data_IF_059800851298
#
_entry.id   IF_059800851298
#
_cell.length_a   1.000
_cell.length_b   1.000
_cell.length_c   1.000
_cell.angle_alpha   90.00
_cell.angle_beta   90.00
_cell.angle_gamma   90.00
#
_symmetry.space_group_name_H-M   'P 1'
#
loop_
_entity.id
_entity.type
_entity.pdbx_description
1 polymer ?
#
# COMPACT_ATOMS: atom_id res chain seq x y z
N UNK A 1 -14.19 -15.09 33.40
CA UNK A 1 -13.02 -14.34 33.02
C UNK A 1 -12.81 -14.72 31.31
N UNK A 2 -13.43 -13.30 30.35
CA UNK A 2 -13.73 -13.15 29.23
C UNK A 2 -12.20 -13.89 28.21
N UNK A 3 -12.25 -14.97 27.65
CA UNK A 3 -10.84 -14.97 26.79
C UNK A 3 -10.57 -13.83 25.85
N UNK A 4 -9.52 -13.57 25.58
CA UNK A 4 -9.73 -12.11 24.39
C UNK A 4 -9.66 -13.15 23.18
N UNK A 5 -10.67 -12.42 22.39
CA UNK A 5 -11.10 -12.52 21.36
C UNK A 5 -9.93 -12.35 19.94
N UNK A 6 -9.57 -13.35 19.61
CA UNK A 6 -8.37 -13.38 18.82
C UNK A 6 -9.20 -12.47 17.56
N UNK A 7 -8.58 -11.48 17.20
CA UNK A 7 -8.81 -11.02 15.65
C UNK A 7 -7.77 -11.69 14.95
N UNK A 8 -8.63 -12.57 14.18
CA UNK A 8 -7.89 -13.16 12.71
C UNK A 8 -7.98 -12.12 12.24
N UNK A 9 -6.55 -11.79 11.85
CA UNK A 9 -6.04 -10.84 10.74
C UNK A 9 -5.83 -12.07 9.56
N UNK A 10 -7.40 -11.99 9.05
CA UNK A 10 -6.90 -12.85 7.72
C UNK A 10 -6.22 -12.16 6.63
N UNK A 11 -5.20 -12.30 6.33
CA UNK A 11 -4.52 -11.63 5.07
C UNK A 11 -5.04 -12.24 4.40
N UNK A 12 -6.07 -11.10 3.50
CA UNK A 12 -7.06 -11.12 2.03
C UNK A 12 -5.85 -11.93 1.07
N UNK A 13 -6.05 -12.90 0.30
CA UNK A 13 -5.11 -13.56 -0.79
C UNK A 13 -5.89 -13.24 -1.79
N UNK A 14 -5.73 -12.57 -3.38
CA UNK A 14 -5.85 -12.42 -4.12
C UNK A 14 -5.71 -13.58 -5.56
N UNK A 15 -4.59 -14.41 -5.24
CA UNK A 15 -4.93 -15.75 -5.65
C UNK A 15 -6.17 -16.14 -6.55
N UNK A 16 -6.03 -16.50 -7.43
CA UNK A 16 -7.79 -17.19 -7.77
C UNK A 16 -8.00 -16.07 -8.64
N UNK A 17 -7.80 -14.90 -8.85
CA UNK A 17 -8.54 -13.78 -9.41
C UNK A 17 -9.10 -14.24 -10.88
N UNK A 18 -10.64 -14.51 -11.50
CA UNK A 18 -11.01 -14.64 -12.33
C UNK A 18 -11.66 -13.77 -12.76
N UNK A 19 -11.51 -13.17 -14.27
CA UNK A 19 -12.39 -12.13 -14.53
C UNK A 19 -13.75 -12.40 -15.24
N UNK A 20 -15.09 -11.88 -14.87
CA UNK A 20 -16.47 -12.22 -15.43
C UNK A 20 -16.67 -11.20 -16.63
N UNK A 21 -16.64 -9.88 -16.22
CA UNK A 21 -17.25 -8.97 -17.02
C UNK A 21 -15.76 -7.71 -17.03
N UNK A 22 -15.42 -7.16 -17.93
CA UNK A 22 -15.27 -6.26 -18.49
C UNK A 22 -16.31 -5.07 -19.07
N UNK A 23 -15.73 -3.45 -18.63
CA UNK A 23 -16.09 -2.54 -19.74
C UNK A 23 -14.83 -1.43 -19.14
N UNK A 24 -14.81 -0.68 -20.66
CA UNK A 24 -13.63 0.24 -20.38
C UNK A 24 -14.49 1.96 -20.57
N UNK A 25 -14.16 3.05 -20.18
CA UNK A 25 -14.87 3.80 -20.55
C UNK A 25 -13.18 5.11 -20.74
N UNK A 26 -13.60 6.23 -21.58
CA UNK A 26 -12.61 6.94 -21.55
C UNK A 26 -12.51 8.74 -21.11
N UNK A 27 -12.07 9.19 -20.33
CA UNK A 27 -11.87 10.06 -19.35
C UNK A 27 -11.21 10.93 -19.82
N UNK A 28 -12.01 12.16 -20.28
CA UNK A 28 -10.63 13.27 -20.30
C UNK A 28 -10.36 13.87 -19.31
N UNK A 29 -9.09 14.82 -19.74
CA UNK A 29 -8.66 16.00 -18.68
C UNK A 29 -9.59 16.99 -18.95
N UNK A 30 -9.95 18.08 -17.97
CA UNK A 30 -10.77 19.62 -17.89
C UNK A 30 -10.21 20.20 -19.18
N UNK A 31 -10.63 20.80 -19.91
CA UNK A 31 -10.50 21.94 -20.85
C UNK A 31 -9.58 22.70 -20.67
N UNK A 32 -8.89 23.63 -21.62
CA UNK A 32 -8.02 24.72 -21.15
C UNK A 32 -9.01 25.76 -20.30
N UNK A 33 -10.33 25.87 -20.82
CA UNK A 33 -10.86 26.68 -19.88
C UNK A 33 -11.32 26.43 -18.93
N UNK A 34 -11.52 25.29 -18.35
CA UNK A 34 -11.46 24.86 -16.63
C UNK A 34 -12.35 23.95 -16.63
N UNK A 35 -13.86 23.46 -17.90
CA UNK A 35 -14.71 23.26 -18.29
C UNK A 35 -14.63 21.56 -18.16
N UNK A 36 -15.83 20.85 -17.93
CA UNK A 36 -15.63 19.36 -17.49
C UNK A 36 -16.29 19.16 -19.04
N UNK A 37 -15.30 18.52 -19.41
CA UNK A 37 -15.68 17.65 -20.68
C UNK A 37 -16.60 16.04 -20.47
N UNK A 38 -17.61 15.76 -20.68
CA UNK A 38 -18.27 14.61 -20.39
C UNK A 38 -17.19 13.32 -20.73
N UNK A 39 -17.36 12.18 -19.84
CA UNK A 39 -16.59 10.91 -20.63
C UNK A 39 -17.41 10.22 -21.64
N UNK A 40 -16.73 9.67 -22.59
CA UNK A 40 -16.64 9.04 -23.53
C UNK A 40 -17.31 7.16 -22.88
N UNK A 41 -18.19 6.92 -22.93
CA UNK A 41 -18.85 5.75 -22.21
C UNK A 41 -19.14 4.35 -23.53
N UNK A 42 -18.61 3.27 -23.13
CA UNK A 42 -18.93 2.04 -23.68
C UNK A 42 -20.58 1.98 -23.41
N UNK A 43 -21.13 1.21 -24.78
CA UNK A 43 -22.54 0.23 -24.33
C UNK A 43 -22.46 -1.28 -24.32
N UNK A 44 -21.00 -1.55 -24.87
CA UNK A 44 -20.47 -3.17 -24.67
C UNK A 44 -19.86 -3.72 -23.56
N UNK A 45 -19.96 -4.83 -23.59
CA UNK A 45 -19.15 -5.26 -22.87
C UNK A 45 -17.16 -6.00 -23.73
N UNK A 46 -16.35 -6.07 -23.60
CA UNK A 46 -14.99 -6.35 -23.61
C UNK A 46 -14.90 -7.99 -23.89
N UNK A 47 -14.69 -8.43 -24.71
CA UNK A 47 -14.54 -10.25 -24.93
C UNK A 47 -13.35 -10.54 -25.24
N UNK A 48 -12.03 -10.53 -24.07
CA UNK A 48 -10.64 -10.88 -24.47
C UNK A 48 -10.31 -12.26 -24.75
N UNK A 49 -9.55 -12.95 -25.58
CA UNK A 49 -8.95 -14.50 -26.04
C UNK A 49 -7.86 -14.91 -24.20
N UNK A 50 -8.34 -15.70 -24.58
CA UNK A 50 -7.98 -16.37 -23.14
C UNK A 50 -6.70 -15.96 -22.73
N UNK A 51 -5.54 -15.99 -23.63
CA UNK A 51 -3.98 -15.23 -23.15
C UNK A 51 -3.99 -13.90 -22.79
N UNK A 52 -5.16 -13.37 -23.61
CA UNK A 52 -5.26 -11.61 -22.74
C UNK A 52 -5.88 -11.32 -21.18
N UNK A 53 -6.53 -12.46 -21.11
CA UNK A 53 -7.21 -12.33 -19.76
C UNK A 53 -6.53 -12.83 -18.91
N UNK A 54 -6.06 -14.24 -19.02
CA UNK A 54 -4.99 -14.35 -18.32
C UNK A 54 -4.03 -13.22 -17.88
N UNK A 55 -3.27 -12.75 -18.73
CA UNK A 55 -2.21 -11.61 -18.65
C UNK A 55 -2.90 -10.75 -17.48
N UNK A 56 -3.92 -10.00 -17.82
CA UNK A 56 -4.98 -9.31 -17.36
C UNK A 56 -5.54 -9.62 -15.59
N UNK A 57 -5.37 -10.85 -15.69
CA UNK A 57 -5.95 -11.38 -14.25
C UNK A 57 -4.70 -11.46 -13.25
N UNK A 58 -3.41 -12.25 -13.99
CA UNK A 58 -1.65 -11.81 -13.74
C UNK A 58 -1.50 -10.57 -13.32
N UNK A 59 -1.69 -9.88 -13.91
CA UNK A 59 -1.00 -8.23 -13.60
C UNK A 59 -1.96 -7.32 -12.50
N UNK A 60 -3.50 -7.72 -11.97
CA UNK A 60 -4.01 -6.92 -11.28
C UNK A 60 -3.19 -7.78 -9.99
N UNK A 61 -3.77 -9.28 -10.21
CA UNK A 61 -3.23 -9.66 -8.94
C UNK A 61 -1.77 -9.76 -8.14
N UNK A 62 -0.72 -9.59 -9.20
CA UNK A 62 -0.11 -8.84 -8.72
C UNK A 62 0.54 -7.68 -8.39
N UNK A 63 -0.48 -6.41 -8.87
CA UNK A 63 -0.84 -4.99 -8.40
C UNK A 63 -0.71 -5.37 -6.59
N UNK A 64 -2.49 -5.82 -6.54
CA UNK A 64 -3.08 -6.02 -5.96
C UNK A 64 -2.01 -6.62 -4.44
N UNK A 65 -1.46 -7.94 -4.62
CA UNK A 65 -0.97 -8.62 -4.12
C UNK A 65 0.55 -8.31 -3.48
N UNK A 66 1.01 -6.73 -4.63
CA UNK A 66 1.90 -6.26 -3.95
C UNK A 66 2.05 -5.92 -2.58
N UNK A 67 3.20 -6.30 -1.78
CA UNK A 67 3.38 -6.23 -0.83
C UNK A 67 4.17 -4.98 -0.38
N UNK A 68 4.61 -4.22 -0.82
CA UNK A 68 4.64 -2.76 -1.33
C UNK A 68 4.12 -1.65 -1.46
N UNK A 69 3.10 -1.83 -2.67
CA UNK A 69 1.67 -0.69 -2.70
C UNK A 69 0.38 -1.31 -2.98
N UNK A 70 0.23 -2.10 -2.48
CA UNK A 70 -0.87 -2.63 -2.41
C UNK A 70 -1.53 -2.42 -0.91
N UNK A 71 -2.29 -1.74 -0.32
CA UNK A 71 -2.90 -1.32 0.83
C UNK A 71 -4.38 -1.39 0.63
N UNK A 72 -4.60 -2.23 1.70
CA UNK A 72 -5.93 -2.54 2.47
C UNK A 72 -6.27 -0.50 2.66
N UNK A 73 -7.33 -0.49 2.72
CA UNK A 73 -7.98 0.70 3.10
C UNK A 73 -9.25 0.82 3.59
N UNK A 74 -10.26 1.91 4.37
CA UNK A 74 -11.38 1.62 4.81
C UNK A 74 -12.59 2.60 3.96
N UNK A 75 -13.54 1.92 3.70
CA UNK A 75 -14.98 2.18 3.24
C UNK A 75 -15.18 3.71 4.58
N UNK A 76 -15.26 4.74 3.59
CA UNK A 76 -15.92 6.22 4.48
C UNK A 76 -17.32 6.64 3.88
N UNK A 77 -16.95 6.17 2.83
CA UNK A 77 -18.30 6.94 1.88
C UNK A 77 -19.46 5.37 1.61
N UNK A 78 -20.43 5.59 2.16
CA UNK A 78 -21.61 4.75 2.42
C UNK A 78 -22.79 4.66 1.88
N UNK A 79 -23.26 6.37 1.42
CA UNK A 79 -24.26 7.20 0.79
C UNK A 79 -24.52 5.84 -0.43
N UNK A 80 -26.04 6.52 -0.60
CA UNK A 80 -26.91 5.49 -1.56
C UNK A 80 -26.33 5.85 -3.06
N UNK A 81 -25.64 6.70 -3.52
CA UNK A 81 -24.62 7.39 -4.50
C UNK A 81 -22.87 6.59 -4.44
N UNK A 82 -22.75 6.38 -3.45
CA UNK A 82 -21.36 6.42 -3.24
C UNK A 82 -20.68 4.94 -3.97
N UNK A 83 -19.38 5.00 -4.38
CA UNK A 83 -18.28 4.24 -4.92
C UNK A 83 -18.96 2.74 -4.44
N UNK A 84 -19.25 2.66 -3.18
CA UNK A 84 -19.75 1.54 -2.42
C UNK A 84 -20.83 0.66 -2.84
N UNK A 85 -21.43 1.61 -2.59
CA UNK A 85 -22.75 1.34 -2.61
C UNK A 85 -23.20 0.73 -4.29
N UNK A 86 -22.89 1.67 -5.12
CA UNK A 86 -22.86 0.99 -6.75
C UNK A 86 -22.25 -0.02 -6.90
N UNK A 87 -21.27 -0.30 -6.48
CA UNK A 87 -20.00 -1.20 -7.26
C UNK A 87 -20.87 -2.98 -6.38
N UNK A 88 -21.16 -2.61 -5.16
CA UNK A 88 -22.01 -3.72 -4.16
C UNK A 88 -22.92 -4.36 -5.04
N UNK A 89 -23.94 -3.00 -5.57
CA UNK A 89 -24.66 -3.90 -6.23
C UNK A 89 -25.08 -4.59 -7.81
N UNK A 90 -23.23 -3.80 -7.92
CA UNK A 90 -23.02 -4.43 -9.27
C UNK A 90 -21.96 -5.65 -9.33
N UNK A 91 -21.69 -6.23 -8.03
CA UNK A 91 -21.39 -7.58 -8.16
C UNK A 91 -22.30 -8.63 -8.36
N UNK A 92 -23.69 -8.29 -8.19
CA UNK A 92 -24.56 -9.12 -8.90
C UNK A 92 -25.75 -8.90 -9.55
N UNK A 93 -25.36 -8.20 -10.54
CA UNK A 93 -25.84 -7.36 -11.43
C UNK A 93 -26.25 -8.00 -12.96
N UNK A 94 -26.93 -7.95 -13.65
CA UNK A 94 -27.24 -8.32 -14.83
C UNK A 94 -25.92 -7.51 -15.90
N UNK A 95 -25.90 -8.06 -17.27
CA UNK A 95 -24.70 -7.30 -18.10
C UNK A 95 -25.52 -5.68 -18.47
N UNK A 96 -26.68 -5.82 -18.54
CA UNK A 96 -27.01 -4.28 -18.99
C UNK A 96 -26.96 -3.46 -17.48
N UNK A 97 -27.72 -4.01 -16.40
CA UNK A 97 -27.31 -3.34 -15.12
C UNK A 97 -25.92 -2.75 -14.80
N UNK A 98 -24.85 -3.79 -14.82
CA UNK A 98 -23.46 -3.51 -14.83
C UNK A 98 -23.22 -2.36 -15.48
N UNK A 99 -23.66 -2.43 -17.17
CA UNK A 99 -23.11 -1.78 -18.11
C UNK A 99 -23.62 -0.04 -17.95
N UNK A 100 -24.81 0.08 -17.29
CA UNK A 100 -25.58 1.23 -16.68
C UNK A 100 -24.44 1.77 -15.24
N UNK A 101 -24.59 1.09 -14.58
CA UNK A 101 -23.77 1.35 -13.22
C UNK A 101 -22.02 1.77 -13.86
N UNK A 102 -21.96 1.13 -14.56
CA UNK A 102 -20.47 1.41 -15.16
C UNK A 102 -20.12 2.73 -15.28
N UNK A 103 -21.28 3.50 -16.31
CA UNK A 103 -21.06 4.54 -16.81
C UNK A 103 -21.08 5.78 -15.78
N UNK A 104 -21.86 5.53 -14.89
CA UNK A 104 -22.12 6.35 -13.52
C UNK A 104 -20.61 6.73 -12.73
N UNK A 105 -20.07 5.52 -12.71
CA UNK A 105 -18.88 5.26 -12.02
C UNK A 105 -17.32 6.41 -13.10
N UNK A 106 -18.11 5.85 -14.41
CA UNK A 106 -17.08 7.22 -15.24
C UNK A 106 -17.28 8.59 -15.28
N UNK A 107 -18.69 9.07 -14.93
CA UNK A 107 -19.21 10.48 -14.50
C UNK A 107 -18.68 10.72 -13.42
N UNK A 108 -18.70 9.89 -12.20
CA UNK A 108 -18.17 10.15 -10.71
C UNK A 108 -16.35 10.14 -10.62
N UNK A 109 -15.55 9.53 -11.79
CA UNK A 109 -14.45 9.68 -11.52
C UNK A 109 -14.03 11.13 -12.20
N UNK A 110 -14.84 11.28 -13.35
CA UNK A 110 -14.56 12.68 -14.58
C UNK A 110 -15.09 13.81 -13.15
N UNK A 111 -16.18 13.88 -12.21
CA UNK A 111 -15.87 14.52 -11.11
C UNK A 111 -15.28 14.68 -10.35
N UNK A 112 -14.55 13.63 -9.58
CA UNK A 112 -13.19 13.68 -8.65
C UNK A 112 -12.34 14.49 -9.18
N UNK A 113 -11.82 14.19 -10.64
CA UNK A 113 -10.43 14.36 -11.15
C UNK A 113 -10.69 15.89 -11.78
N UNK A 114 -12.03 16.55 -12.01
CA UNK A 114 -11.99 17.94 -12.46
C UNK A 114 -11.39 19.13 -12.10
N UNK A 115 -11.24 19.13 -10.33
CA UNK A 115 -10.39 19.77 -9.83
C UNK A 115 -9.08 20.05 -9.52
N UNK A 116 -8.65 19.31 -9.73
CA UNK A 116 -7.02 18.63 -10.46
C UNK A 116 -6.77 18.74 -11.63
N UNK A 117 -5.04 18.85 -11.71
CA UNK A 117 -4.63 18.91 -13.14
C UNK A 117 -4.47 16.97 -13.44
N UNK A 118 -5.06 16.27 -12.88
CA UNK A 118 -4.75 14.76 -13.36
C UNK A 118 -5.12 14.51 -14.87
N UNK A 119 -3.86 13.77 -15.37
CA UNK A 119 -4.66 13.50 -16.74
C UNK A 119 -5.67 12.95 -17.04
N UNK A 120 -6.10 12.97 -18.56
CA UNK A 120 -7.32 11.75 -19.16
C UNK A 120 -6.69 11.06 -18.78
N UNK A 121 -7.53 9.78 -19.23
CA UNK A 121 -6.89 8.12 -19.42
C UNK A 121 -8.20 7.05 -19.97
N UNK A 122 -8.24 5.87 -19.27
CA UNK A 122 -9.15 5.11 -19.10
C UNK A 122 -9.80 4.66 -17.75
N UNK A 123 -10.58 4.73 -17.99
CA UNK A 123 -12.03 3.47 -16.78
C UNK A 123 -11.51 2.50 -17.26
N UNK A 124 -11.84 0.71 -16.45
CA UNK A 124 -11.58 -0.03 -16.82
C UNK A 124 -12.42 -0.01 -15.63
N UNK A 125 -14.11 -0.99 -15.75
CA UNK A 125 -14.66 -1.50 -14.62
C UNK A 125 -14.83 -3.22 -14.62
N UNK A 126 -14.30 -3.77 -13.80
CA UNK A 126 -14.02 -5.09 -13.81
C UNK A 126 -14.61 -5.85 -13.12
N UNK A 127 -15.50 -6.92 -13.03
CA UNK A 127 -16.68 -8.15 -12.22
C UNK A 127 -15.73 -9.01 -12.30
N UNK A 128 -15.86 -10.07 -11.37
CA UNK A 128 -15.32 -11.05 -11.16
C UNK A 128 -15.41 -11.73 -9.79
N UNK A 129 -14.25 -12.82 -9.39
CA UNK A 129 -14.42 -13.52 -8.32
C UNK A 129 -12.59 -13.55 -7.85
N UNK A 130 -12.49 -13.81 -6.74
CA UNK A 130 -11.16 -13.62 -5.81
C UNK A 130 -11.28 -14.42 -4.67
N UNK A 131 -9.57 -14.86 -4.51
CA UNK A 131 -9.62 -15.40 -3.35
C UNK A 131 -9.77 -17.03 -2.93
N UNK A 132 -9.81 -17.88 -2.58
CA UNK A 132 -9.87 -19.14 -1.84
C UNK A 132 -11.41 -19.43 -1.96
N UNK A 133 -12.38 -18.80 -1.59
CA UNK A 133 -13.83 -18.86 -1.31
C UNK A 133 -14.44 -17.61 -2.54
N UNK A 134 -13.69 -17.87 -3.72
CA UNK A 134 -14.05 -17.02 -4.58
C UNK A 134 -15.35 -15.81 -4.46
N UNK A 135 -14.82 -15.32 -3.79
CA UNK A 135 -15.66 -13.64 -3.22
C UNK A 135 -16.02 -12.88 -4.81
N UNK A 136 -17.16 -12.31 -4.63
CA UNK A 136 -17.13 -11.22 -5.61
C UNK A 136 -16.36 -10.47 -5.66
N UNK A 137 -16.43 -9.70 -6.52
CA UNK A 137 -15.11 -8.29 -6.64
C UNK A 137 -15.92 -7.38 -7.69
N UNK A 138 -15.91 -6.19 -7.57
CA UNK A 138 -15.88 -5.01 -8.61
C UNK A 138 -14.32 -4.57 -8.34
N UNK A 139 -13.38 -4.03 -9.41
CA UNK A 139 -12.43 -3.12 -9.25
C UNK A 139 -12.35 -2.46 -10.58
N UNK A 140 -12.24 -1.08 -9.96
CA UNK A 140 -11.88 0.04 -11.13
C UNK A 140 -10.51 0.37 -11.18
N UNK A 141 -10.14 0.56 -12.79
CA UNK A 141 -8.48 0.77 -13.19
C UNK A 141 -8.61 1.83 -14.07
N UNK A 142 -7.88 3.08 -13.47
CA UNK A 142 -7.51 4.03 -14.23
C UNK A 142 -6.49 3.83 -14.80
N UNK A 143 -6.34 4.26 -15.72
CA UNK A 143 -5.34 3.80 -16.81
C UNK A 143 -4.90 5.01 -17.52
N UNK A 144 -3.78 5.30 -17.74
CA UNK A 144 -3.06 6.24 -18.47
C UNK A 144 -2.66 5.50 -19.99
N UNK A 145 -3.09 5.94 -20.97
CA UNK A 145 -2.27 5.37 -22.26
C UNK A 145 -0.94 5.63 -22.45
N UNK A 146 -0.32 4.91 -22.70
CA UNK A 146 1.31 5.22 -23.29
C UNK A 146 1.54 4.67 -24.92
N UNK A 147 2.43 5.51 -24.85
CA UNK A 147 2.70 4.96 -26.54
C UNK A 147 3.90 4.27 -26.45
N UNK A 148 4.32 3.44 -27.68
CA UNK A 148 5.59 2.44 -27.19
C UNK A 148 5.55 1.61 -29.11
N UNK A 149 6.66 1.21 -28.93
CA UNK A 149 6.85 0.57 -30.33
C UNK A 149 7.22 -1.20 -30.35
N UNK A 150 6.54 -1.80 -30.74
CA UNK A 150 6.72 -3.04 -30.82
C UNK A 150 7.62 -3.47 -32.37
N UNK A 151 8.86 -4.65 -31.92
CA UNK A 151 9.73 -5.48 -33.31
C UNK A 151 8.69 -5.88 -33.98
N UNK A 152 8.78 -5.70 -35.14
CA UNK A 152 8.14 -6.50 -36.34
C UNK A 152 9.00 -7.35 -37.07
N UNK A 153 9.12 -9.01 -36.80
CA UNK A 153 10.09 -9.61 -36.73
C UNK A 153 9.46 -10.29 -38.39
N UNK A 154 10.96 -10.24 -39.31
CA UNK A 154 10.39 -10.30 -41.04
C UNK A 154 11.24 -11.49 -41.27
N UNK A 155 11.35 -12.69 -42.25
CA UNK A 155 12.48 -13.20 -42.62
C UNK A 155 13.49 -13.05 -43.07
N UNK A 156 13.35 -11.75 -43.51
CA UNK A 156 14.81 -10.88 -44.10
C UNK A 156 15.23 -9.83 -43.25
N UNK A 157 14.22 -9.00 -42.51
CA UNK A 157 14.50 -8.05 -41.38
C UNK A 157 13.52 -7.60 -40.32
N UNK A 158 15.08 -6.92 -39.20
CA UNK A 158 13.73 -6.26 -38.03
C UNK A 158 13.23 -4.95 -38.21
N UNK A 159 12.11 -4.74 -38.32
CA UNK A 159 11.13 -3.73 -38.67
C UNK A 159 10.39 -2.87 -37.15
N UNK A 160 10.16 -1.89 -36.99
CA UNK A 160 9.55 -1.58 -35.52
C UNK A 160 8.42 -0.46 -36.03
N UNK A 161 7.18 -1.22 -35.38
CA UNK A 161 5.96 -0.69 -35.13
C UNK A 161 5.87 0.22 -34.28
N UNK A 162 5.00 1.38 -34.87
CA UNK A 162 4.37 2.40 -33.21
C UNK A 162 3.25 1.94 -32.96
N UNK A 163 2.94 1.88 -31.47
CA UNK A 163 1.66 1.24 -31.32
C UNK A 163 1.32 2.80 -30.42
N UNK A 164 -0.02 3.22 -30.72
CA UNK A 164 -0.58 4.20 -29.98
C UNK A 164 -1.08 3.76 -28.78
N UNK A 165 -1.63 4.39 -27.51
CA UNK A 165 -2.70 4.11 -26.52
C UNK A 165 -2.13 2.41 -25.60
N UNK A 166 -1.11 2.54 -25.80
CA UNK A 166 -0.82 0.85 -25.00
C UNK A 166 -1.30 1.32 -23.33
N UNK A 167 -1.66 0.35 -23.08
CA UNK A 167 -2.30 -0.20 -21.64
C UNK A 167 -2.06 -0.91 -20.83
N UNK A 168 -1.66 -0.72 -19.63
CA UNK A 168 -1.17 -1.70 -18.61
C UNK A 168 -0.08 -2.55 -18.92
N UNK A 169 0.78 -2.42 -19.44
CA UNK A 169 2.31 -2.44 -19.93
C UNK A 169 2.93 -2.94 -18.55
N UNK A 170 3.38 -3.77 -18.80
CA UNK A 170 4.76 -4.62 -17.34
C UNK A 170 5.02 -3.29 -16.60
N UNK A 171 5.89 -2.08 -17.55
CA UNK A 171 6.40 -1.08 -16.89
C UNK A 171 6.01 0.28 -16.22
N UNK A 172 4.72 -0.02 -17.15
CA UNK A 172 3.46 1.36 -16.69
C UNK A 172 3.29 1.06 -15.36
N UNK A 173 3.75 2.28 -14.57
CA UNK A 173 3.47 2.77 -12.91
C UNK A 173 2.54 3.88 -12.91
N UNK A 174 1.54 4.33 -13.94
CA UNK A 174 0.81 5.45 -13.68
C UNK A 174 -1.02 5.07 -14.04
N UNK A 175 -0.87 3.51 -13.58
CA UNK A 175 -2.30 3.19 -13.10
C UNK A 175 -2.38 3.18 -11.94
N UNK A 176 -3.96 3.10 -11.34
CA UNK A 176 -4.29 3.16 -10.20
C UNK A 176 -5.44 1.89 -10.01
N UNK A 177 -5.42 1.02 -8.81
CA UNK A 177 -6.64 -0.27 -9.15
C UNK A 177 -7.28 0.11 -8.08
N UNK A 178 -8.69 0.52 -7.41
CA UNK A 178 -9.71 0.74 -6.37
C UNK A 178 -10.62 -1.04 -6.39
N UNK A 179 -9.94 -1.26 -5.38
CA UNK A 179 -10.94 -3.03 -5.58
C UNK A 179 -11.80 -2.96 -4.33
N UNK A 180 -12.81 -3.80 -4.50
CA UNK A 180 -14.01 -3.73 -3.71
C UNK A 180 -14.12 -5.12 -3.75
N UNK A 181 -14.59 -5.98 -2.29
CA UNK A 181 -14.48 -7.50 -2.52
C UNK A 181 -15.67 -7.56 -1.57
N UNK A 182 -16.75 -8.56 -1.42
CA UNK A 182 -17.55 -8.83 -0.40
C UNK A 182 -17.05 -10.19 0.43
N UNK A 183 -16.85 -10.02 1.46
CA UNK A 183 -16.76 -10.76 2.42
C UNK A 183 -17.48 -11.80 3.00
N UNK A 184 -18.37 -11.48 3.43
CA UNK A 184 -19.60 -12.35 3.29
C UNK A 184 -20.86 -12.33 2.65
N UNK A 185 -21.31 -13.09 2.29
CA UNK A 185 -22.81 -13.17 1.48
C UNK A 185 -23.68 -12.67 2.19
N UNK A 186 -24.55 -11.10 2.06
CA UNK A 186 -25.21 -10.76 2.80
C UNK A 186 -26.23 -9.72 2.10
N UNK A 187 -27.57 -10.00 2.24
CA UNK A 187 -28.48 -9.03 1.96
C UNK A 187 -28.55 -7.72 1.80
N UNK A 188 -28.72 -6.72 1.00
CA UNK A 188 -29.26 -5.08 1.13
C UNK A 188 -30.38 -5.31 2.21
N UNK A 189 -29.53 -4.00 3.33
CA UNK A 189 -30.91 -3.75 3.96
C UNK A 189 -31.86 -2.18 3.18
N UNK A 190 -32.62 -2.06 4.41
CA UNK A 190 -33.58 -0.98 3.10
C UNK A 190 -32.56 0.62 3.33
N UNK A 191 -31.59 0.32 4.28
CA UNK A 191 -30.07 1.63 4.22
C UNK A 191 -28.80 1.00 3.06
N UNK A 192 -29.48 0.02 2.08
CA UNK A 192 -28.21 -0.73 1.35
C UNK A 192 -27.41 -1.18 2.04
N UNK A 193 -26.14 -1.71 1.71
CA UNK A 193 -24.99 -2.73 2.15
C UNK A 193 -24.17 -2.05 3.28
N UNK A 194 -24.07 -2.94 4.20
CA UNK A 194 -23.11 -2.32 5.07
C UNK A 194 -21.66 -3.26 4.80
N UNK A 195 -20.80 -1.98 4.93
CA UNK A 195 -19.41 -2.07 4.76
C UNK A 195 -18.58 -3.04 5.44
N UNK A 196 -19.17 -3.25 6.78
CA UNK A 196 -18.46 -4.14 7.42
C UNK A 196 -18.43 -5.91 6.83
N UNK A 197 -18.98 -6.09 5.82
CA UNK A 197 -19.20 -7.14 5.04
C UNK A 197 -18.12 -7.00 3.69
N UNK A 198 -17.57 -6.14 3.80
CA UNK A 198 -16.74 -6.16 2.45
C UNK A 198 -15.02 -5.47 2.83
N UNK A 199 -14.28 -6.02 2.01
CA UNK A 199 -13.07 -5.21 2.05
C UNK A 199 -12.48 -4.63 0.83
N UNK A 200 -11.62 -3.62 0.89
CA UNK A 200 -11.16 -2.12 0.18
C UNK A 200 -9.87 -2.32 -0.30
N UNK A 201 -9.40 -2.20 -1.57
CA UNK A 201 -7.97 -2.24 -1.40
C UNK A 201 -7.82 -1.60 -2.49
N UNK A 202 -6.31 -0.31 -2.69
CA UNK A 202 -6.03 0.47 -3.47
C UNK A 202 -4.63 -0.27 -3.84
N UNK A 203 -4.03 0.28 -5.08
CA UNK A 203 -2.98 -0.10 -5.48
C UNK A 203 -2.40 1.66 -6.01
N UNK A 204 -1.72 2.55 -5.78
CA UNK A 204 -1.45 3.48 -6.51
C UNK A 204 0.04 3.56 -6.07
N UNK A 205 0.62 3.87 -6.61
CA UNK A 205 2.36 4.27 -6.68
C UNK A 205 2.54 5.82 -5.42
N UNK A 206 1.48 6.63 -6.20
CA UNK A 206 1.47 8.19 -5.35
C UNK A 206 1.58 8.05 -3.79
N UNK A 207 0.38 6.79 -3.60
CA UNK A 207 0.33 6.65 -2.18
C UNK A 207 1.75 6.22 -1.07
N UNK A 208 2.77 5.79 -1.80
CA UNK A 208 3.73 5.27 -1.07
C UNK A 208 4.46 6.51 -0.32
N UNK A 209 4.80 7.74 -1.35
CA UNK A 209 5.19 8.91 -0.44
C UNK A 209 4.76 10.02 0.31
N UNK A 210 4.54 10.36 1.00
CA UNK A 210 4.12 12.02 1.58
C UNK A 210 3.73 12.64 0.98
N UNK A 211 4.74 13.22 0.10
CA UNK A 211 4.88 14.13 -0.78
C UNK A 211 3.86 13.80 -2.24
N UNK A 212 3.51 12.60 -2.52
CA UNK A 212 2.82 12.39 -3.55
C UNK A 212 1.19 11.96 -2.88
N UNK A 213 0.89 11.59 -2.10
CA UNK A 213 -0.23 11.21 -1.66
C UNK A 213 -1.06 11.97 -1.88
N UNK A 214 -1.38 13.36 -1.58
CA UNK A 214 -2.42 14.65 -1.96
C UNK A 214 -2.83 14.29 -3.31
N UNK A 215 -1.78 14.33 -4.40
CA UNK A 215 -2.16 14.38 -6.01
C UNK A 215 -2.60 12.68 -6.00
N UNK A 216 -2.59 12.03 -5.40
CA UNK A 216 -3.70 10.45 -5.39
C UNK A 216 -5.30 10.86 -4.81
N UNK A 217 -5.65 11.94 -3.77
CA UNK A 217 -6.49 11.72 -3.27
C UNK A 217 -7.91 11.76 -3.79
N UNK A 218 -8.16 12.38 -5.21
CA UNK A 218 -9.04 12.37 -6.22
C UNK A 218 -9.47 11.12 -6.17
N UNK A 219 -9.07 9.92 -6.63
CA UNK A 219 -9.14 9.01 -6.57
C UNK A 219 -9.66 7.90 -5.61
N UNK A 220 -8.43 8.09 -4.78
CA UNK A 220 -9.11 7.41 -3.41
C UNK A 220 -10.11 7.47 -2.36
N UNK A 221 -10.21 9.05 -2.11
CA UNK A 221 -10.98 9.58 -1.48
C UNK A 221 -12.03 10.21 -2.17
N UNK A 222 -12.10 10.98 -3.43
CA UNK A 222 -13.19 11.24 -3.67
C UNK A 222 -14.11 10.49 -4.81
N UNK A 223 -13.09 9.92 -5.61
CA UNK A 223 -14.07 8.55 -6.30
C UNK A 223 -14.13 7.65 -5.58
N UNK A 224 -13.47 6.69 -5.29
CA UNK A 224 -13.87 5.49 -4.33
C UNK A 224 -14.62 5.61 -2.95
N UNK A 225 -14.38 6.73 -2.15
CA UNK A 225 -14.72 6.94 -0.94
C UNK A 225 -14.25 6.05 0.07
N UNK A 226 -13.11 6.53 0.05
CA UNK A 226 -11.80 5.33 1.07
C UNK A 226 -10.98 5.88 1.41
N UNK A 227 -10.34 5.72 2.87
CA UNK A 227 -9.44 6.03 3.52
C UNK A 227 -8.48 5.51 3.83
N UNK A 228 -7.71 6.08 4.49
CA UNK A 228 -6.49 4.97 5.52
C UNK A 228 -7.33 4.82 6.61
N UNK A 229 -7.03 3.50 6.97
CA UNK A 229 -7.44 2.39 7.99
C UNK A 229 -6.90 3.87 9.48
N UNK A 230 -8.09 3.63 9.80
CA UNK A 230 -8.03 4.17 11.25
C UNK A 230 -6.99 3.70 12.52
N UNK A 231 -6.88 2.23 12.01
CA UNK A 231 -6.03 1.47 12.70
C UNK A 231 -4.55 1.81 12.28
N UNK A 232 -4.07 2.75 11.45
CA UNK A 232 -2.56 2.93 11.23
C UNK A 232 -1.86 3.19 12.01
N UNK A 233 -1.72 3.92 13.06
CA UNK A 233 -1.25 4.10 14.52
C UNK A 233 -0.93 3.01 15.22
N UNK A 234 -1.63 2.26 15.29
CA UNK A 234 -1.61 0.93 16.37
C UNK A 234 -0.38 0.01 15.28
N UNK A 235 -1.04 0.05 14.01
CA UNK A 235 -0.52 -1.27 13.04
C UNK A 235 1.04 -0.65 12.89
N UNK A 236 1.39 0.60 13.25
CA UNK A 236 2.38 1.07 13.06
C UNK A 236 3.58 0.97 14.24
N UNK A 237 3.17 1.00 15.35
CA UNK A 237 3.72 0.45 16.61
C UNK A 237 3.84 -0.55 16.86
N UNK A 238 3.19 -1.58 15.98
CA UNK A 238 2.90 -3.06 16.25
C UNK A 238 4.34 -3.49 15.79
N UNK A 239 4.33 -2.81 14.25
CA UNK A 239 5.60 -3.04 13.14
C UNK A 239 6.85 -3.00 14.02
N UNK A 240 6.76 -1.50 14.72
CA UNK A 240 8.09 -1.10 15.35
C UNK A 240 8.39 -2.01 16.62
N UNK A 241 7.62 -2.50 16.99
CA UNK A 241 7.44 -3.35 18.41
C UNK A 241 7.48 -5.11 18.11
N UNK A 242 7.35 -5.19 17.29
CA UNK A 242 7.25 -6.65 16.47
C UNK A 242 8.90 -7.10 15.94
N UNK A 243 8.93 -5.86 15.13
CA UNK A 243 10.38 -5.76 14.25
C UNK A 243 11.65 -5.76 14.97
N UNK A 244 11.25 -4.73 16.47
CA UNK A 244 12.32 -4.62 17.19
C UNK A 244 12.47 -5.97 18.21
N UNK A 245 11.28 -6.78 18.62
CA UNK A 245 11.50 -7.91 19.33
C UNK A 245 11.76 -9.37 17.88
N UNK A 246 12.03 -9.20 17.11
CA UNK A 246 12.55 -10.16 16.20
C UNK A 246 13.92 -9.91 15.98
N UNK A 247 14.44 -8.46 16.39
CA UNK A 247 15.64 -8.54 15.92
C UNK A 247 16.27 -8.58 17.32
N UNK A 248 16.30 -8.13 18.71
CA UNK A 248 16.71 -8.79 19.86
C UNK A 248 16.68 -10.00 20.31
N UNK A 249 15.62 -11.10 19.38
CA UNK A 249 15.71 -12.86 19.84
C UNK A 249 16.32 -13.32 18.75
N UNK A 250 16.75 -12.62 17.68
CA UNK A 250 17.40 -13.33 16.61
C UNK A 250 19.14 -13.76 16.88
N UNK A 251 19.43 -14.45 16.24
CA UNK A 251 20.53 -15.26 15.82
C UNK A 251 21.98 -14.50 15.49
N UNK A 252 21.38 -13.26 15.05
CA UNK A 252 22.61 -12.07 14.73
C UNK A 252 23.16 -11.72 15.76
N UNK A 253 24.60 -11.15 15.18
CA UNK A 253 25.57 -10.56 16.29
C UNK A 253 24.88 -9.31 16.88
N UNK A 254 25.23 -8.73 17.70
CA UNK A 254 25.16 -7.66 18.62
C UNK A 254 25.75 -6.43 17.27
N UNK A 255 26.53 -6.06 16.51
CA UNK A 255 26.41 -5.15 15.87
C UNK A 255 25.59 -5.30 14.51
N UNK A 256 25.09 -6.55 13.74
CA UNK A 256 23.92 -6.96 13.13
C UNK A 256 22.63 -6.11 13.82
N UNK A 257 22.58 -6.44 14.83
CA UNK A 257 21.13 -6.27 15.87
C UNK A 257 21.48 -4.53 15.88
N UNK A 258 22.58 -3.67 16.33
CA UNK A 258 22.44 -2.29 16.36
C UNK A 258 22.29 -2.00 15.02
N UNK A 259 22.74 -2.06 13.96
CA UNK A 259 22.52 -1.65 12.27
C UNK A 259 20.97 -1.90 11.93
N UNK A 260 20.48 -2.86 12.29
CA UNK A 260 18.80 -3.28 11.94
C UNK A 260 18.04 -2.39 12.95
N UNK A 261 18.51 -2.14 14.76
CA UNK A 261 17.91 -1.14 15.15
C UNK A 261 17.93 0.30 14.58
N UNK A 262 18.71 0.59 13.86
CA UNK A 262 18.88 1.65 12.96
C UNK A 262 18.42 1.64 11.96
N UNK A 263 18.39 1.02 11.29
CA UNK A 263 17.49 0.94 9.79
C UNK A 263 16.19 0.93 10.06
N UNK A 264 15.59 0.06 11.39
CA UNK A 264 13.92 0.09 11.26
C UNK A 264 14.01 1.91 12.31
N UNK A 265 14.36 2.60 12.68
CA UNK A 265 14.23 3.80 13.36
C UNK A 265 14.50 4.78 11.59
N UNK A 266 15.18 4.95 10.99
CA UNK A 266 15.42 5.19 9.76
C UNK A 266 14.22 5.24 8.84
N UNK A 267 13.72 3.78 8.62
CA UNK A 267 12.59 3.55 7.87
C UNK A 267 11.65 4.28 8.29
N UNK A 268 11.20 4.44 9.29
CA UNK A 268 10.21 4.91 10.35
C UNK A 268 10.05 6.22 9.96
N UNK A 269 11.02 6.53 10.41
CA UNK A 269 11.13 8.46 10.13
C UNK A 269 11.44 9.07 8.32
N UNK A 270 11.48 8.24 7.33
CA UNK A 270 12.05 8.26 5.95
C UNK A 270 10.46 9.36 5.59
N UNK A 271 10.46 9.67 4.61
CA UNK A 271 9.42 10.34 3.86
C UNK A 271 8.77 9.35 3.33
N UNK A 272 8.34 8.24 3.28
CA UNK A 272 7.41 7.33 3.09
C UNK A 272 6.32 7.04 3.98
N UNK A 273 5.65 7.05 2.78
CA UNK A 273 4.14 7.16 3.32
C UNK A 273 3.56 5.81 3.78
N UNK A 274 4.23 5.07 3.56
CA UNK A 274 3.89 3.56 4.08
C UNK A 274 4.93 2.45 4.29
N UNK A 275 4.47 1.01 4.94
CA UNK A 275 5.29 0.42 5.68
C UNK A 275 4.94 -0.56 5.37
N UNK A 276 6.25 -2.09 4.80
CA UNK A 276 5.95 -3.03 4.27
C UNK A 276 6.91 -3.95 5.17
N UNK A 277 6.56 -4.99 5.50
CA UNK A 277 7.23 -6.26 6.11
C UNK A 277 8.45 -6.93 4.65
N UNK A 278 8.07 -6.52 3.80
CA UNK A 278 8.52 -7.32 2.93
C UNK A 278 9.42 -6.34 2.08
N UNK A 279 9.40 -5.23 2.84
CA UNK A 279 10.64 -4.05 1.94
C UNK A 279 11.55 -3.79 3.00
N UNK A 280 11.46 -3.76 4.19
CA UNK A 280 12.07 -3.79 5.21
C UNK A 280 13.31 -4.97 5.02
N UNK A 281 12.34 -6.63 5.11
CA UNK A 281 12.72 -7.54 5.09
C UNK A 281 14.24 -7.46 4.00
N UNK A 282 14.09 -7.31 2.28
CA UNK A 282 14.67 -7.20 1.52
C UNK A 282 15.53 -6.31 1.60
N UNK A 283 15.79 -5.24 2.28
CA UNK A 283 16.44 -3.95 2.21
C UNK A 283 17.57 -3.87 3.30
N UNK A 284 17.27 -4.94 4.88
CA UNK A 284 17.90 -4.54 5.55
C UNK A 284 18.03 -6.05 6.28
N UNK A 285 17.77 -7.04 6.18
CA UNK A 285 17.78 -8.08 6.83
C UNK A 285 18.41 -9.26 5.95
N UNK A 286 19.41 -10.07 6.54
CA UNK A 286 20.46 -10.99 5.95
C UNK A 286 19.54 -11.56 5.27
N UNK A 287 19.98 -12.49 4.30
CA UNK A 287 19.41 -13.12 2.85
C UNK A 287 18.45 -14.25 3.83
N UNK A 288 19.38 -15.11 4.81
CA UNK A 288 19.18 -16.28 5.00
C UNK A 288 18.35 -16.30 6.11
N UNK A 289 17.70 -15.03 7.15
CA UNK A 289 17.20 -14.74 7.96
C UNK A 289 15.78 -13.57 7.48
N UNK A 290 15.52 -13.33 6.39
CA UNK A 290 14.42 -13.21 5.69
C UNK A 290 12.66 -13.61 5.55
N UNK A 291 13.24 -14.97 5.61
CA UNK A 291 11.96 -15.51 5.59
C UNK A 291 11.62 -15.99 7.39
N UNK A 292 11.83 -15.87 7.63
CA UNK A 292 12.21 -16.07 9.73
C UNK A 292 11.37 -14.94 9.80
N UNK A 293 11.73 -13.41 9.16
CA UNK A 293 11.30 -12.73 9.64
C UNK A 293 10.23 -12.32 9.41
N UNK A 294 9.96 -12.63 8.08
CA UNK A 294 8.58 -12.83 7.47
C UNK A 294 7.30 -13.50 8.44
N UNK A 295 7.70 -14.93 8.45
CA UNK A 295 6.76 -15.78 9.48
C UNK A 295 6.82 -14.95 10.70
N UNK A 296 7.90 -14.79 11.59
CA UNK A 296 7.68 -14.34 12.82
C UNK A 296 6.77 -13.24 12.80
N UNK A 297 6.63 -11.87 11.89
CA UNK A 297 5.43 -10.89 11.51
C UNK A 297 4.24 -11.40 11.47
N UNK A 298 4.37 -12.96 10.44
CA UNK A 298 3.25 -13.18 10.21
C UNK A 298 2.37 -14.22 11.32
N UNK A 299 3.13 -14.41 11.91
CA UNK A 299 2.42 -15.53 13.33
C UNK A 299 2.03 -14.80 14.56
N UNK A 300 2.78 -13.32 14.63
CA UNK A 300 1.87 -12.11 15.57
C UNK A 300 0.78 -11.40 14.89
N UNK A 301 0.23 -12.39 13.57
CA UNK A 301 -1.30 -11.78 12.99
C UNK A 301 -0.68 -10.12 12.46
N UNK A 302 0.19 -9.65 11.64
CA UNK A 302 0.91 -8.48 11.39
C UNK A 302 0.41 -8.81 9.54
N UNK A 303 -0.04 -7.55 9.31
CA UNK A 303 -0.59 -7.65 7.80
C UNK A 303 0.42 -7.90 6.82
N UNK A 304 0.42 -8.88 6.44
CA UNK A 304 1.25 -8.97 4.73
C UNK A 304 1.64 -7.98 3.84
N UNK A 305 0.32 -7.37 3.36
CA UNK A 305 0.37 -5.72 3.16
C UNK A 305 0.72 -4.94 3.27
N UNK A 306 1.45 -3.59 2.76
CA UNK A 306 1.71 -2.37 2.91
C UNK A 306 0.64 -1.59 3.28
N UNK A 307 1.15 -1.11 4.67
CA UNK A 307 0.14 -0.74 6.16
C UNK A 307 0.39 1.41 5.57
N UNK A 308 -0.38 2.03 6.01
CA UNK A 308 -0.13 3.67 6.10
C UNK A 308 0.80 3.35 6.92
N UNK A 309 1.75 4.31 7.32
CA UNK A 309 2.75 4.76 8.54
C UNK A 309 1.96 6.16 8.80
N UNK A 310 1.89 5.81 10.43
CA UNK A 310 1.79 6.93 11.21
C UNK A 310 2.38 6.54 12.58
N UNK A 311 3.52 7.60 12.83
CA UNK A 311 4.13 7.41 13.61
C UNK A 311 3.94 7.70 15.06
N UNK A 312 2.67 8.68 14.99
CA UNK A 312 1.68 9.37 16.36
C UNK A 312 2.45 8.49 17.97
N UNK A 313 2.00 7.64 17.85
CA UNK A 313 2.62 6.63 19.46
C UNK A 313 3.76 6.46 19.09
N UNK A 314 5.00 6.46 18.25
CA UNK A 314 5.95 6.26 19.13
C UNK A 314 7.25 6.67 18.74
N UNK A 315 6.67 7.84 17.97
CA UNK A 315 7.18 9.65 18.44
C UNK A 315 8.94 9.63 18.81
N UNK A 316 8.00 9.51 20.57
CA UNK A 316 8.95 9.45 21.15
C UNK A 316 10.21 8.24 21.50
N UNK A 317 9.94 6.84 20.77
CA UNK A 317 10.25 5.59 20.99
C UNK A 317 11.71 5.97 19.75
N UNK A 318 11.57 6.91 18.36
CA UNK A 318 12.10 6.84 17.37
C UNK A 318 13.17 8.08 17.00
N UNK A 319 13.15 9.11 18.80
CA UNK A 319 14.58 9.55 19.06
C UNK A 319 15.39 9.23 18.99
N UNK A 320 16.49 9.92 18.05
CA UNK A 320 18.18 9.09 17.77
C UNK A 320 18.63 9.46 19.31
N UNK A 321 19.63 8.37 19.75
CA UNK A 321 19.84 7.77 21.07
C UNK A 321 21.42 9.05 20.77
N UNK A 322 22.01 9.70 21.64
CA UNK A 322 22.87 10.63 21.77
C UNK A 322 23.74 10.01 21.80
N UNK A 323 25.18 10.15 20.93
CA UNK A 323 26.10 9.26 20.60
C UNK A 323 27.21 10.31 20.71
N UNK A 324 27.92 9.71 22.03
CA UNK A 324 29.44 10.77 22.19
C UNK A 324 30.29 10.17 21.90
N UNK A 325 31.10 10.77 20.73
CA UNK A 325 32.51 10.27 20.07
C UNK A 325 33.65 10.71 20.45
N UNK A 326 34.65 9.75 21.13
CA UNK A 326 35.99 10.33 21.40
C UNK A 326 36.72 9.97 20.27
N UNK A 327 38.02 11.02 20.35
CA UNK A 327 38.93 10.68 19.40
C UNK A 327 40.25 9.44 18.83
N UNK A 328 39.84 8.20 20.16
CA UNK A 328 40.37 7.22 20.50
C UNK A 328 39.43 6.08 20.01
N UNK A 329 38.43 6.03 19.28
CA UNK A 329 37.13 5.80 18.66
C UNK A 329 36.34 4.79 19.61
N UNK A 330 35.97 5.40 21.02
CA UNK A 330 35.17 4.82 21.82
C UNK A 330 34.10 5.57 21.77
N UNK A 331 32.97 4.93 21.87
CA UNK A 331 31.70 5.44 21.48
C UNK A 331 31.15 5.70 22.59
N UNK A 332 30.42 6.07 23.63
CA UNK A 332 29.10 5.84 24.35
C UNK A 332 27.67 6.30 23.87
N UNK A 333 26.96 5.51 23.78
CA UNK A 333 25.64 5.46 23.29
C UNK A 333 24.11 5.40 24.69
N UNK A 334 23.78 6.47 24.50
CA UNK A 334 22.40 7.11 25.98
C UNK A 334 21.30 7.47 24.93
N UNK A 335 20.34 6.92 26.16
CA UNK A 335 18.83 7.11 25.73
C UNK A 335 18.70 8.53 25.30
N UNK A 336 17.64 9.08 24.11
CA UNK A 336 17.55 10.40 23.94
C UNK A 336 17.33 11.45 24.53
N UNK A 337 16.83 10.85 25.67
CA UNK A 337 16.07 12.37 26.56
C UNK A 337 16.51 12.08 28.19
N UNK A 338 17.33 11.33 28.16
CA UNK A 338 18.24 11.14 29.74
C UNK A 338 19.73 11.19 29.88
N UNK A 339 20.66 11.31 28.57
CA UNK A 339 21.72 11.80 28.94
C UNK A 339 22.21 11.90 29.76
N UNK A 340 21.90 13.50 30.32
CA UNK A 340 22.31 14.58 31.69
C UNK A 340 21.61 13.41 32.90
N UNK A 341 20.93 12.51 32.93
CA UNK A 341 20.31 11.69 33.94
C UNK A 341 21.15 10.78 34.29
N UNK A 342 22.15 10.12 33.05
CA UNK A 342 22.75 8.90 33.57
C UNK A 342 24.28 9.00 33.28
N UNK A 343 24.43 10.27 31.93
CA UNK A 343 26.17 10.25 31.88
C UNK A 343 26.47 11.92 33.00
N UNK A 344 27.70 11.88 33.34
CA UNK A 344 28.29 12.90 33.90
C UNK A 344 29.88 13.18 33.05
N UNK A 345 29.82 13.91 32.51
CA UNK A 345 31.15 14.23 31.53
C UNK A 345 31.47 15.66 31.89
N UNK A 346 33.13 15.19 32.62
CA UNK A 346 33.96 16.33 32.97
C UNK A 346 34.78 16.79 31.68
N UNK A 347 35.00 18.24 31.87
CA UNK A 347 35.60 18.83 31.34
C UNK A 347 37.33 18.05 31.09
N UNK A 348 38.16 18.42 29.86
CA UNK A 348 39.27 18.20 29.50
C UNK A 348 40.27 18.35 30.49
N UNK A 349 40.52 17.13 31.36
CA UNK A 349 41.99 17.85 31.91
C UNK A 349 43.10 18.13 31.05
N UNK A 350 44.27 18.70 32.06
CA UNK A 350 45.62 19.81 30.98
C UNK A 350 46.18 17.96 30.95
N UNK A 351 45.56 16.46 30.64
CA UNK A 351 46.47 15.61 30.63
C UNK A 351 45.84 14.86 29.19
N UNK A 352 44.50 15.80 28.76
CA UNK A 352 43.50 14.95 27.72
C UNK A 352 42.87 14.42 27.86
N UNK A 353 42.53 13.99 29.24
CA UNK A 353 41.91 13.08 29.53
C UNK A 353 39.92 13.34 29.78
N UNK A 354 39.38 12.86 28.92
CA UNK A 354 37.84 13.13 29.25
C UNK A 354 37.30 11.66 30.23
N UNK A 355 37.08 12.17 31.67
CA UNK A 355 36.17 11.35 32.39
C UNK A 355 34.85 11.32 31.80
N UNK A 356 34.19 10.25 32.48
CA UNK A 356 32.87 9.53 32.03
C UNK A 356 32.43 9.41 33.30
N UNK A 357 31.30 9.79 33.79
CA UNK A 357 30.35 8.72 34.97
C UNK A 357 29.71 8.52 34.75
N UNK A 358 29.43 7.20 34.83
CA UNK A 358 28.15 6.34 34.62
C UNK A 358 27.21 6.27 35.67
N UNK A 359 25.75 6.23 35.80
CA UNK A 359 25.07 6.19 36.96
C UNK A 359 24.04 5.05 36.61
N UNK A 360 24.71 4.03 36.81
CA UNK A 360 24.23 2.44 36.61
C UNK A 360 25.30 1.58 36.90
N UNK A 361 24.69 0.22 36.81
CA UNK A 361 25.68 -0.65 37.25
C UNK A 361 25.95 -1.30 35.86
N UNK A 362 27.03 -1.88 35.32
CA UNK A 362 27.95 -2.56 34.57
C UNK A 362 27.21 -4.04 34.70
N UNK A 363 26.11 -4.39 33.18
CA UNK A 363 25.22 -5.82 33.40
C UNK A 363 26.20 -6.74 32.48
N UNK A 364 27.09 -6.35 31.54
CA UNK A 364 28.09 -6.72 30.67
C UNK A 364 28.93 -6.07 30.40
N UNK A 365 30.52 -6.96 29.86
CA UNK A 365 30.88 -6.69 28.87
C UNK A 365 31.61 -8.00 27.71
N UNK A 366 31.56 -7.71 27.16
CA UNK A 366 31.83 -8.38 25.55
C UNK A 366 33.18 -8.32 25.03
#
# INVERSE_FOLDING_TARGET
MNAPTMIKNDTFCFEGLMIEKIIIHRIFPRSPEKELIKPRTSSKLIRLEQAALDALQMRITKALGNKSHGIEMSITDTNDESFFQITANMMHANDNEFIEASKTLAEKLNQAQFTTSAPGGLLAIIAGRVGEQAQPFIAAIKAEPQDGFRADEHEDFLGMEYIAELLLTETQRFYKIGLLTETTSYKPTTNGYNSDNFKSFLFDHLMTATETRPAAAYFYRVFLGMDIQKSSKKLTQDYFEYTRAYIDTSSLSNDEKLDLHEALRSELRSKDATISVFEFSKKHIPESQQKAYETFMSTKGFPQNSINKDIDYIQAKLKRRRKYIFNNDVWIITPPNKSEEYLDIEPIDEQGITVVKIKGLLQGQQ
#
